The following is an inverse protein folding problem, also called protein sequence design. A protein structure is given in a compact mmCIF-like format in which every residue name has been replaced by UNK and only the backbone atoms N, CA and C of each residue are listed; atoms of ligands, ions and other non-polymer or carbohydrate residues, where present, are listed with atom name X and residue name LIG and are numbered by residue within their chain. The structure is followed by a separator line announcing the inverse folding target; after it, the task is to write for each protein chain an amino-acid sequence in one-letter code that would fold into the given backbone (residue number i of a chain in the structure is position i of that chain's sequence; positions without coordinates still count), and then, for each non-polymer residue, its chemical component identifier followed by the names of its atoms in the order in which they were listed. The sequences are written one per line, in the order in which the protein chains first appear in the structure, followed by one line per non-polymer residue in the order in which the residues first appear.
data_IF_863824255534
#
_entry.id   IF_863824255534
#
_cell.length_a   1.000
_cell.length_b   1.000
_cell.length_c   1.000
_cell.angle_alpha   90.00
_cell.angle_beta   90.00
_cell.angle_gamma   90.00
#
_symmetry.space_group_name_H-M   'P 1'
#
loop_
_entity.id
_entity.type
_entity.pdbx_description
1 polymer ?
#
# COMPACT_ATOMS: atom_id res chain seq x y z
N UNK A 1 6.21 3.93 -10.33
CA UNK A 1 5.01 4.89 -9.14
C UNK A 1 3.81 4.55 -9.26
N UNK A 2 3.38 2.93 -9.35
CA UNK A 2 1.75 2.83 -9.50
C UNK A 2 0.69 3.30 -8.28
N UNK A 3 1.14 3.10 -6.84
CA UNK A 3 0.33 3.18 -5.77
C UNK A 3 0.14 5.09 -5.74
N UNK A 4 0.89 6.15 -5.88
CA UNK A 4 0.33 7.41 -5.71
C UNK A 4 -0.04 7.76 -6.89
N UNK A 5 -0.13 7.45 -7.75
CA UNK A 5 -0.77 7.38 -9.50
C UNK A 5 -2.34 7.20 -9.12
N UNK A 6 -2.50 6.28 -7.88
CA UNK A 6 -3.99 5.72 -8.13
C UNK A 6 -4.42 6.48 -7.23
N UNK A 7 -3.79 6.97 -6.20
CA UNK A 7 -4.17 7.77 -5.02
C UNK A 7 -4.31 9.03 -5.35
N UNK A 8 -3.72 9.65 -6.63
CA UNK A 8 -3.89 10.92 -7.16
C UNK A 8 -5.05 10.82 -8.16
N UNK A 9 -5.60 9.82 -8.58
CA UNK A 9 -6.67 9.63 -9.14
C UNK A 9 -7.62 9.98 -8.54
N UNK A 10 -7.88 8.91 -7.42
CA UNK A 10 -8.49 9.31 -6.46
C UNK A 10 -9.23 10.48 -6.09
N UNK A 11 -8.05 10.87 -5.39
CA UNK A 11 -8.10 12.08 -5.00
C UNK A 11 -8.97 13.22 -5.68
N UNK A 12 -8.36 13.44 -7.33
CA UNK A 12 -8.50 14.33 -8.60
C UNK A 12 -10.36 13.91 -8.60
N UNK A 13 -10.64 12.71 -8.51
CA UNK A 13 -11.86 12.32 -9.04
C UNK A 13 -12.98 13.11 -7.70
N UNK A 14 -12.28 12.86 -6.49
CA UNK A 14 -13.63 12.97 -5.15
C UNK A 14 -13.59 14.25 -4.71
N UNK A 15 -12.03 15.24 -5.10
CA UNK A 15 -11.74 16.40 -4.38
C UNK A 15 -11.52 17.51 -5.40
N UNK A 16 -10.49 18.55 -4.73
CA UNK A 16 -10.37 19.92 -5.79
C UNK A 16 -9.44 20.51 -4.55
N UNK A 17 -8.80 21.56 -5.37
CA UNK A 17 -8.01 22.41 -4.70
C UNK A 17 -8.49 23.95 -4.20
N UNK A 18 -9.84 23.57 -5.16
CA UNK A 18 -10.82 25.19 -4.21
C UNK A 18 -11.35 25.81 -3.34
N UNK A 19 -11.24 24.22 -2.25
CA UNK A 19 -11.75 24.91 -1.04
C UNK A 19 -11.06 23.87 -0.34
N UNK A 20 -11.01 24.53 1.22
CA UNK A 20 -10.73 23.26 2.34
C UNK A 20 -11.36 22.31 2.62
N UNK A 21 -12.93 22.30 2.39
CA UNK A 21 -13.61 20.98 2.54
C UNK A 21 -13.52 20.33 1.56
N UNK A 22 -13.40 20.25 0.37
CA UNK A 22 -13.33 19.47 -1.03
C UNK A 22 -11.88 18.82 -0.92
N UNK A 23 -10.60 19.81 -0.68
CA UNK A 23 -9.65 18.83 -0.37
C UNK A 23 -9.63 17.59 0.38
N UNK A 24 -10.17 18.12 1.67
CA UNK A 24 -9.89 17.07 2.59
C UNK A 24 -10.91 15.92 2.40
N UNK A 25 -12.24 16.15 1.78
CA UNK A 25 -12.88 15.44 1.07
C UNK A 25 -12.21 13.79 -0.07
N UNK A 26 -11.41 14.40 -0.94
CA UNK A 26 -10.66 13.89 -1.61
C UNK A 26 -9.40 12.80 -0.30
N UNK A 27 -9.58 13.68 -0.21
CA UNK A 27 -8.06 12.88 0.87
C UNK A 27 -8.95 11.89 0.84
N UNK A 28 -9.70 11.98 2.30
CA UNK A 28 -10.16 10.84 2.93
C UNK A 28 -10.67 9.84 1.78
N UNK A 29 -11.44 10.05 1.00
CA UNK A 29 -11.53 9.33 -0.22
C UNK A 29 -10.15 8.19 -0.82
N UNK A 30 -8.54 8.92 -0.85
CA UNK A 30 -7.93 8.66 -1.19
C UNK A 30 -7.47 7.57 0.07
N UNK A 31 -7.39 7.98 1.00
CA UNK A 31 -6.65 7.31 2.31
C UNK A 31 -7.58 6.06 2.43
N UNK A 32 -9.24 6.01 2.06
CA UNK A 32 -9.61 4.73 2.43
C UNK A 32 -9.73 3.54 1.32
N UNK A 33 -9.11 4.42 -0.15
CA UNK A 33 -8.93 3.20 -0.78
C UNK A 33 -8.00 2.39 -0.81
N UNK A 34 -6.73 3.59 -0.63
CA UNK A 34 -5.13 2.87 0.05
C UNK A 34 -5.17 2.42 1.29
N UNK A 35 -6.08 2.18 2.01
CA UNK A 35 -6.58 1.17 3.32
C UNK A 35 -7.17 0.02 2.84
N UNK A 36 -8.16 0.42 1.89
CA UNK A 36 -8.56 -1.09 1.26
C UNK A 36 -8.01 -1.75 0.60
N UNK A 37 -6.82 -1.67 -0.55
CA UNK A 37 -5.69 -2.08 -1.38
C UNK A 37 -4.83 -2.69 -0.24
N UNK A 38 -4.40 -1.94 1.09
CA UNK A 38 -3.39 -2.99 1.96
C UNK A 38 -4.32 -3.84 2.45
N UNK A 39 -5.16 -3.29 3.30
CA UNK A 39 -6.30 -4.53 3.80
C UNK A 39 -6.00 -6.00 2.66
N UNK A 40 -6.45 -5.87 1.73
CA UNK A 40 -6.77 -7.17 0.70
C UNK A 40 -5.58 -7.46 0.48
N UNK A 41 -4.21 -6.64 0.49
CA UNK A 41 -2.64 -7.32 0.13
C UNK A 41 -2.29 -8.09 2.05
N UNK A 42 -2.87 -7.81 2.98
CA UNK A 42 -2.38 -8.05 4.00
C UNK A 42 -3.41 -9.78 4.35
N UNK A 43 -4.24 -9.55 3.53
CA UNK A 43 -5.55 -10.69 4.06
C UNK A 43 -4.60 -12.33 2.95
N UNK A 44 -4.52 -11.75 1.97
CA UNK A 44 -3.57 -12.28 0.90
C UNK A 44 -2.22 -12.43 1.64
N UNK A 45 -1.61 -12.04 1.96
CA UNK A 45 -0.01 -12.08 2.12
C UNK A 45 -0.82 -13.32 3.82
N UNK A 46 -1.28 -13.46 4.54
CA UNK A 46 -1.49 -14.34 5.67
C UNK A 46 -2.18 -15.74 5.43
N UNK A 47 -3.22 -15.37 3.80
CA UNK A 47 -3.32 -16.96 3.41
C UNK A 47 -2.37 -17.62 2.47
N UNK A 48 -1.31 -17.12 2.26
CA UNK A 48 -0.06 -17.77 1.76
C UNK A 48 0.90 -18.32 2.79
N UNK A 49 0.86 -20.02 2.89
CA UNK A 49 1.34 -20.23 3.68
C UNK A 49 3.33 -20.04 3.63
N UNK A 50 3.64 -20.18 4.84
CA UNK A 50 4.81 -19.27 5.40
C UNK A 50 6.23 -19.74 4.87
N UNK A 51 6.50 -18.62 4.10
CA UNK A 51 7.84 -18.76 3.11
C UNK A 51 8.95 -18.87 4.31
N UNK A 52 9.44 -20.63 4.95
CA UNK A 52 10.49 -20.73 5.28
C UNK A 52 11.91 -20.13 4.81
N UNK A 53 12.33 -19.31 6.11
CA UNK A 53 13.33 -18.03 5.92
C UNK A 53 14.62 -19.44 5.03
N UNK A 54 15.35 -19.11 4.19
CA UNK A 54 16.26 -19.85 3.66
C UNK A 54 17.07 -19.70 4.33
N UNK A 55 18.10 -20.39 5.32
CA UNK A 55 18.83 -20.21 6.41
C UNK A 55 19.91 -20.01 5.17
N UNK A 56 20.89 -18.81 5.65
CA UNK A 56 21.85 -18.62 4.75
C UNK A 56 22.91 -19.31 5.66
N UNK A 57 23.29 -20.22 5.31
CA UNK A 57 24.47 -21.16 5.00
C UNK A 57 26.09 -20.35 5.11
N UNK A 58 25.85 -19.64 6.04
CA UNK A 58 27.12 -18.79 6.19
C UNK A 58 28.39 -19.95 6.32
N UNK A 59 28.84 -20.78 5.69
CA UNK A 59 30.17 -21.70 5.55
C UNK A 59 31.10 -21.38 5.36
N UNK A 60 31.21 -19.84 4.47
CA UNK A 60 32.65 -20.02 3.72
C UNK A 60 33.41 -18.84 5.12
N UNK A 61 33.85 -19.33 6.23
CA UNK A 61 34.79 -18.43 6.97
C UNK A 61 34.98 -20.54 7.45
N UNK A 62 36.01 -21.16 6.99
CA UNK A 62 37.00 -21.89 7.29
C UNK A 62 37.59 -22.47 6.68
N UNK A 63 38.75 -22.17 5.78
CA UNK A 63 39.93 -22.80 5.41
C UNK A 63 40.25 -22.12 4.42
#
# INVERSE_FOLDING_TARGET
MFGVAVLATVFTAAGSYASPSTFVTGLTAAVWVGAAVVGIGAIAALALPGHRRLAVHRDEVSD
#
